data_IF_971311182839
#
_entry.id   IF_971311182839
#
_cell.length_a   1.000
_cell.length_b   1.000
_cell.length_c   1.000
_cell.angle_alpha   90.00
_cell.angle_beta   90.00
_cell.angle_gamma   90.00
#
_symmetry.space_group_name_H-M   'P 1'
#
loop_
_entity.id
_entity.type
_entity.pdbx_description
1 polymer ?
#
# COMPACT_ATOMS: atom_id res chain seq x y z
N UNK A 1 -21.77 8.63 5.05
CA UNK A 1 -21.02 6.78 4.20
C UNK A 1 -21.98 6.06 5.00
N UNK A 2 -22.20 4.44 3.99
CA UNK A 2 -23.26 3.79 4.93
C UNK A 2 -22.32 3.23 6.36
N UNK A 3 -21.36 3.65 6.91
CA UNK A 3 -20.34 3.27 8.03
C UNK A 3 -20.47 4.45 9.06
N UNK A 4 -20.54 5.65 9.00
CA UNK A 4 -20.69 6.75 9.37
C UNK A 4 -19.44 7.13 10.22
N UNK A 5 -18.38 6.74 9.61
CA UNK A 5 -17.12 7.51 9.64
C UNK A 5 -16.41 8.42 9.07
N UNK A 6 -15.70 9.00 10.18
CA UNK A 6 -14.37 10.15 9.18
C UNK A 6 -13.74 9.47 8.13
N UNK A 7 -13.37 10.26 6.89
CA UNK A 7 -12.30 9.77 6.17
C UNK A 7 -11.17 10.28 6.29
N UNK A 8 -9.69 9.63 6.31
CA UNK A 8 -9.13 10.04 6.16
C UNK A 8 -7.86 9.43 5.31
N UNK A 9 -7.20 10.67 4.19
CA UNK A 9 -7.10 10.59 2.72
C UNK A 9 -5.24 10.71 3.40
N UNK A 10 -4.36 9.43 2.84
CA UNK A 10 -3.12 9.43 3.59
C UNK A 10 -2.52 8.71 1.43
N UNK A 11 -0.98 9.32 1.14
CA UNK A 11 -0.64 9.06 -0.30
C UNK A 11 0.23 10.59 -1.34
N UNK A 12 0.86 9.63 -1.95
CA UNK A 12 1.67 10.25 -2.63
C UNK A 12 -0.02 10.93 -3.73
N UNK A 13 -0.94 10.17 -4.26
CA UNK A 13 -1.81 10.54 -4.82
C UNK A 13 -2.62 12.17 -4.74
N UNK A 14 -2.82 12.53 -3.22
CA UNK A 14 -3.21 13.49 -2.69
C UNK A 14 -3.44 14.78 -3.39
N UNK A 15 -2.28 15.30 -3.13
CA UNK A 15 -1.46 15.81 -4.36
C UNK A 15 -2.37 16.49 -5.98
N UNK A 16 -2.53 15.40 -6.51
CA UNK A 16 -2.90 15.02 -8.09
C UNK A 16 -4.51 15.27 -7.45
N UNK A 17 -5.16 14.75 -7.33
CA UNK A 17 -6.50 14.61 -6.53
C UNK A 17 -7.12 15.71 -5.43
N UNK A 18 -6.15 16.54 -5.15
CA UNK A 18 -6.91 17.10 -4.00
C UNK A 18 -8.03 17.60 -4.59
N UNK A 19 -8.19 18.80 -5.57
CA UNK A 19 -9.21 19.93 -6.19
C UNK A 19 -10.66 19.00 -5.99
N UNK A 20 -10.43 17.57 -6.75
CA UNK A 20 -11.43 16.58 -7.11
C UNK A 20 -12.10 16.42 -5.88
N UNK A 21 -11.25 15.86 -4.96
CA UNK A 21 -11.90 15.21 -3.85
C UNK A 21 -12.28 16.31 -3.12
N UNK A 22 -11.88 17.57 -2.55
CA UNK A 22 -12.92 18.66 -1.55
C UNK A 22 -13.89 19.30 -2.43
N UNK A 23 -14.11 18.85 -4.02
CA UNK A 23 -15.03 19.14 -4.53
C UNK A 23 -16.63 18.31 -4.82
N UNK A 24 -16.13 17.01 -4.62
CA UNK A 24 -16.46 15.91 -4.72
C UNK A 24 -16.99 14.78 -3.43
N UNK A 25 -16.38 14.86 -2.67
CA UNK A 25 -16.54 14.36 -1.03
C UNK A 25 -17.65 14.94 -0.08
N UNK A 26 -19.12 14.39 -0.28
CA UNK A 26 -20.07 14.63 1.18
C UNK A 26 -19.73 14.45 2.39
N UNK A 27 -18.40 13.49 2.26
CA UNK A 27 -18.72 13.24 4.00
C UNK A 27 -17.30 13.88 4.21
N UNK A 28 -17.32 14.14 6.00
CA UNK A 28 -16.38 14.11 6.60
C UNK A 28 -14.88 14.01 6.53
N UNK A 29 -13.95 14.38 6.10
CA UNK A 29 -12.67 14.05 5.55
C UNK A 29 -11.34 14.97 6.36
N UNK A 30 -10.39 14.15 6.34
CA UNK A 30 -8.87 14.81 6.56
C UNK A 30 -8.02 14.52 5.89
N UNK A 31 -6.90 15.24 5.53
CA UNK A 31 -5.70 14.60 4.99
C UNK A 31 -4.70 14.73 6.31
N UNK A 32 -3.94 13.18 5.88
CA UNK A 32 -2.88 13.11 7.00
C UNK A 32 -1.61 14.30 6.73
N UNK A 33 -1.29 14.11 8.08
CA UNK A 33 -0.11 15.37 8.25
C UNK A 33 1.15 15.22 7.06
N UNK A 34 1.53 16.21 7.44
CA UNK A 34 3.16 16.35 6.35
C UNK A 34 3.83 14.96 6.77
N UNK A 35 4.08 14.12 8.27
CA UNK A 35 5.15 13.24 8.50
C UNK A 35 4.78 11.62 8.25
N UNK A 36 2.84 11.77 7.99
CA UNK A 36 2.39 10.72 7.39
C UNK A 36 1.83 10.62 6.27
N UNK A 37 1.70 11.67 4.99
CA UNK A 37 1.10 12.02 4.04
C UNK A 37 2.04 11.31 2.93
N UNK A 38 3.25 10.54 3.05
CA UNK A 38 3.56 9.91 2.10
C UNK A 38 4.51 8.28 3.06
N UNK A 39 5.17 7.87 2.11
CA UNK A 39 5.66 6.19 2.22
C UNK A 39 6.70 6.77 3.61
N UNK A 40 6.93 6.08 4.09
CA UNK A 40 8.04 6.07 5.49
C UNK A 40 8.04 4.48 6.12
N UNK A 41 9.75 4.24 5.88
CA UNK A 41 9.81 3.31 6.93
C UNK A 41 9.98 3.14 8.34
N UNK A 42 9.52 4.66 8.96
CA UNK A 42 8.61 4.03 10.74
C UNK A 42 7.40 3.62 10.44
N UNK A 43 6.94 4.10 9.48
CA UNK A 43 5.37 3.26 9.53
C UNK A 43 5.43 1.98 9.22
N UNK A 44 6.31 1.51 8.37
CA UNK A 44 6.49 -0.02 8.33
C UNK A 44 7.02 -0.61 9.45
N UNK A 45 8.08 0.08 10.64
CA UNK A 45 8.25 -0.72 11.37
C UNK A 45 7.39 -0.78 12.19
N UNK A 46 6.45 0.64 12.51
CA UNK A 46 5.54 0.32 13.66
C UNK A 46 4.30 -0.68 13.84
N UNK A 47 4.05 -0.98 12.18
CA UNK A 47 2.93 -2.05 11.90
C UNK A 47 3.83 -2.98 11.99
N UNK A 48 4.72 -3.27 11.54
CA UNK A 48 5.39 -4.64 11.84
C UNK A 48 5.69 -5.01 13.21
N UNK A 49 6.16 -4.05 13.88
CA UNK A 49 6.18 -4.48 15.91
C UNK A 49 4.46 -5.04 15.97
N UNK A 50 3.45 -3.71 15.69
CA UNK A 50 2.44 -4.73 15.99
C UNK A 50 1.59 -5.92 15.80
N UNK A 51 2.46 -6.49 14.64
CA UNK A 51 1.44 -7.50 13.70
C UNK A 51 3.17 -8.61 14.66
N UNK A 52 3.69 -8.42 14.84
CA UNK A 52 4.95 -9.35 15.61
C UNK A 52 4.29 -9.44 17.04
N UNK A 53 3.73 -8.46 17.27
CA UNK A 53 3.15 -8.87 18.65
C UNK A 53 1.90 -9.79 18.31
N UNK A 54 0.89 -9.45 17.33
CA UNK A 54 0.30 -10.57 17.56
C UNK A 54 0.36 -11.65 17.17
N UNK A 55 1.27 -12.34 17.02
CA UNK A 55 2.12 -13.44 16.74
C UNK A 55 1.94 -13.12 14.98
N UNK A 56 1.18 -12.26 14.17
CA UNK A 56 1.28 -12.01 12.66
C UNK A 56 2.72 -12.14 12.04
N UNK A 57 3.15 -13.32 12.15
CA UNK A 57 4.37 -13.18 10.73
C UNK A 57 5.07 -14.51 10.65
N UNK A 58 5.78 -14.54 9.49
CA UNK A 58 5.94 -15.30 8.53
C UNK A 58 7.68 -15.95 8.46
N UNK A 59 8.23 -16.91 8.85
CA UNK A 59 9.47 -17.59 8.91
C UNK A 59 10.27 -16.72 7.38
N UNK A 60 10.93 -16.20 7.72
CA UNK A 60 12.20 -15.72 6.99
C UNK A 60 12.35 -16.23 5.69
N UNK A 61 12.63 -17.70 5.62
CA UNK A 61 12.65 -18.90 4.22
C UNK A 61 11.35 -19.30 4.09
N UNK A 62 10.35 -18.92 4.39
CA UNK A 62 8.86 -19.22 4.17
C UNK A 62 8.63 -18.09 3.08
N UNK A 63 8.92 -16.63 3.41
CA UNK A 63 8.42 -15.10 3.16
C UNK A 63 8.58 -14.94 1.36
N UNK A 64 7.37 -15.18 0.76
CA UNK A 64 7.11 -15.21 -0.68
C UNK A 64 6.52 -13.76 -1.07
N UNK A 65 7.08 -12.66 -1.57
CA UNK A 65 5.97 -11.78 -2.47
C UNK A 65 4.92 -12.93 -3.51
N UNK A 66 3.22 -12.20 -3.07
CA UNK A 66 2.55 -12.26 -4.01
C UNK A 66 2.59 -11.48 -5.25
N UNK A 67 3.34 -12.17 -5.76
CA UNK A 67 3.22 -11.55 -7.28
C UNK A 67 2.14 -11.25 -8.40
N UNK A 68 1.59 -10.15 -8.17
CA UNK A 68 0.67 -9.96 -8.80
C UNK A 68 0.41 -9.80 -10.55
N UNK A 69 1.75 -10.21 -10.74
CA UNK A 69 2.20 -10.11 -12.23
C UNK A 69 3.64 -10.71 -12.08
N UNK A 70 3.63 -11.48 -13.03
CA UNK A 70 4.84 -12.64 -13.27
C UNK A 70 6.35 -11.65 -12.94
N UNK A 71 7.38 -12.16 -12.45
CA UNK A 71 8.57 -11.64 -12.36
C UNK A 71 9.13 -11.33 -14.05
N UNK A 72 10.29 -10.48 -13.83
CA UNK A 72 11.09 -9.65 -15.24
C UNK A 72 11.89 -11.02 -15.02
N UNK A 73 12.25 -11.85 -14.13
CA UNK A 73 13.17 -13.28 -14.29
C UNK A 73 12.48 -13.91 -15.16
N UNK A 74 11.08 -14.47 -14.72
CA UNK A 74 9.94 -15.65 -15.12
C UNK A 74 9.38 -15.37 -16.53
N UNK A 75 9.35 -14.00 -17.03
CA UNK A 75 8.99 -13.12 -18.46
C UNK A 75 10.47 -13.50 -19.36
N UNK A 76 11.35 -13.51 -18.78
CA UNK A 76 12.29 -13.65 -19.53
C UNK A 76 12.86 -15.05 -19.77
N UNK A 77 12.56 -15.78 -18.87
CA UNK A 77 12.25 -17.15 -19.15
C UNK A 77 11.53 -18.05 -20.56
N UNK A 78 10.19 -17.74 -20.05
CA UNK A 78 8.80 -18.27 -20.86
C UNK A 78 9.39 -17.49 -22.21
N UNK A 79 10.12 -16.12 -22.98
CA UNK A 79 10.50 -15.53 -24.27
C UNK A 79 11.55 -16.51 -24.66
N UNK A 80 12.70 -16.82 -23.40
CA UNK A 80 13.76 -17.92 -23.99
C UNK A 80 13.20 -19.37 -24.53
N UNK A 81 11.98 -19.84 -23.89
CA UNK A 81 11.14 -21.20 -24.13
C UNK A 81 10.59 -20.91 -25.21
N UNK A 82 9.77 -19.97 -25.44
CA UNK A 82 9.29 -19.95 -26.86
C UNK A 82 10.17 -19.31 -27.65
N UNK A 83 11.24 -19.19 -27.62
CA UNK A 83 11.91 -18.54 -28.98
C UNK A 83 13.19 -20.11 -29.38
N UNK A 84 12.44 -21.34 -28.23
CA UNK A 84 13.34 -22.46 -28.76
C UNK A 84 12.59 -23.11 -30.14
#
# INVERSE_FOLDING_TARGET
NELGMDVVFAGDGIPRFKDEIDKLLKVNYIYSNCQSNRQRAASVGFVGMKLYEQGKFVNSDEHAPNYLRLSQAERELKEKEQNK
#
